data_IF_066483851645
#
_entry.id   IF_066483851645
#
_cell.length_a   1.000
_cell.length_b   1.000
_cell.length_c   1.000
_cell.angle_alpha   90.00
_cell.angle_beta   90.00
_cell.angle_gamma   90.00
#
_symmetry.space_group_name_H-M   'P 1'
#
loop_
_entity.id
_entity.type
_entity.pdbx_description
1 polymer ?
#
# COMPACT_ATOMS: atom_id res chain seq x y z
N UNK A 1 -21.22 25.01 -11.11
CA UNK A 1 -22.51 25.69 -11.19
C UNK A 1 -22.01 26.12 -12.90
N UNK A 2 -22.82 25.38 -13.58
CA UNK A 2 -22.93 26.12 -15.03
C UNK A 2 -24.41 26.54 -15.19
N UNK A 3 -24.42 28.06 -15.20
CA UNK A 3 -25.62 28.45 -15.92
C UNK A 3 -25.56 28.48 -17.14
N UNK A 4 -26.86 28.02 -17.76
CA UNK A 4 -27.43 28.16 -19.21
C UNK A 4 -28.74 28.32 -18.99
N UNK A 5 -28.96 30.16 -19.65
CA UNK A 5 -30.58 30.07 -19.83
C UNK A 5 -30.64 30.38 -21.25
N UNK A 6 -31.01 29.37 -21.60
CA UNK A 6 -31.93 29.41 -22.71
C UNK A 6 -32.26 27.80 -23.07
N UNK A 7 -33.64 27.57 -23.04
CA UNK A 7 -34.19 26.84 -23.27
C UNK A 7 -34.40 26.42 -24.84
N UNK A 8 -33.36 25.67 -24.90
CA UNK A 8 -33.06 24.22 -26.56
C UNK A 8 -33.03 24.67 -27.62
N UNK A 9 -31.66 24.22 -28.25
CA UNK A 9 -31.77 23.54 -28.99
C UNK A 9 -30.27 22.60 -29.11
N UNK A 10 -30.28 21.61 -30.00
CA UNK A 10 -29.13 21.23 -29.92
C UNK A 10 -27.97 21.18 -30.45
N UNK A 11 -27.48 22.61 -31.00
CA UNK A 11 -26.53 23.42 -31.67
C UNK A 11 -25.12 23.04 -30.94
N UNK A 12 -25.01 23.00 -29.86
CA UNK A 12 -23.83 22.04 -28.85
C UNK A 12 -23.04 21.26 -29.13
N UNK A 13 -21.96 21.04 -29.31
CA UNK A 13 -20.98 19.65 -29.41
C UNK A 13 -20.02 19.50 -28.35
N UNK A 14 -20.14 18.98 -27.34
CA UNK A 14 -19.16 18.60 -26.12
C UNK A 14 -17.38 17.94 -26.91
N UNK A 15 -16.30 17.84 -26.89
CA UNK A 15 -15.32 16.86 -27.08
C UNK A 15 -14.57 17.41 -25.59
N UNK A 16 -13.67 15.83 -25.67
CA UNK A 16 -12.66 15.98 -25.06
C UNK A 16 -11.17 15.69 -25.22
N UNK A 17 -10.29 16.19 -25.27
CA UNK A 17 -8.71 15.76 -25.47
C UNK A 17 -7.47 15.75 -24.36
N UNK A 18 -6.57 15.31 -24.98
CA UNK A 18 -5.67 15.26 -23.87
C UNK A 18 -5.39 13.65 -23.33
N UNK A 19 -5.41 13.09 -21.89
CA UNK A 19 -4.93 11.49 -21.89
C UNK A 19 -6.10 10.59 -21.71
N UNK A 20 -6.30 9.52 -22.58
CA UNK A 20 -6.90 8.78 -22.79
C UNK A 20 -8.15 9.39 -23.26
N UNK A 21 -8.32 10.72 -24.10
CA UNK A 21 -9.26 10.89 -24.56
C UNK A 21 -9.94 10.08 -25.54
N UNK A 22 -11.19 9.49 -25.86
CA UNK A 22 -11.35 8.65 -27.21
C UNK A 22 -10.96 6.94 -26.78
N UNK A 23 -10.43 6.93 -25.85
CA UNK A 23 -9.85 5.68 -25.98
C UNK A 23 -10.14 4.80 -23.96
N UNK A 24 -9.63 5.77 -23.10
CA UNK A 24 -10.25 5.49 -22.05
C UNK A 24 -11.07 6.31 -21.33
N UNK A 25 -11.14 7.34 -21.77
CA UNK A 25 -12.72 8.94 -21.16
C UNK A 25 -13.17 8.85 -22.89
N UNK A 26 -14.72 8.61 -22.51
CA UNK A 26 -15.28 9.13 -23.75
C UNK A 26 -16.42 10.09 -23.28
N UNK A 27 -16.65 10.94 -24.02
CA UNK A 27 -17.64 12.53 -23.70
C UNK A 27 -18.90 11.80 -24.37
N UNK A 28 -19.97 11.99 -23.97
CA UNK A 28 -21.09 11.90 -24.74
C UNK A 28 -21.55 13.58 -25.40
N UNK A 29 -21.16 13.23 -26.69
CA UNK A 29 -21.07 14.99 -27.53
C UNK A 29 -22.50 15.89 -27.32
N UNK A 30 -23.36 15.49 -26.60
CA UNK A 30 -24.75 15.97 -26.24
C UNK A 30 -24.94 16.64 -25.20
N UNK A 31 -24.81 15.67 -23.88
CA UNK A 31 -25.03 15.74 -22.77
C UNK A 31 -23.95 16.41 -21.89
N UNK A 32 -22.65 16.00 -22.71
CA UNK A 32 -21.10 16.36 -22.05
C UNK A 32 -21.25 15.60 -20.58
N UNK A 33 -21.30 14.72 -20.97
CA UNK A 33 -21.74 13.26 -19.60
C UNK A 33 -20.29 12.15 -20.62
N UNK A 34 -18.98 12.65 -18.83
CA UNK A 34 -18.27 11.57 -19.60
C UNK A 34 -18.07 10.11 -18.49
N UNK A 35 -17.69 9.37 -19.41
CA UNK A 35 -18.01 7.81 -19.40
C UNK A 35 -16.78 7.22 -19.15
N UNK A 36 -15.83 6.56 -17.96
CA UNK A 36 -14.84 5.51 -18.37
C UNK A 36 -15.06 3.80 -18.84
N UNK A 37 -14.50 3.48 -20.45
CA UNK A 37 -15.08 2.95 -20.87
C UNK A 37 -14.03 1.40 -20.55
N UNK A 38 -12.97 1.46 -19.42
CA UNK A 38 -12.30 0.39 -18.75
C UNK A 38 -11.95 0.46 -17.34
N UNK A 39 -11.98 -0.21 -16.64
CA UNK A 39 -10.80 0.01 -15.29
C UNK A 39 -10.09 0.26 -15.50
N UNK A 40 -10.22 1.69 -14.18
CA UNK A 40 -9.01 2.58 -13.44
C UNK A 40 -8.32 2.47 -12.66
N UNK A 41 -7.01 1.87 -12.55
CA UNK A 41 -6.31 1.72 -11.73
C UNK A 41 -5.56 2.69 -11.13
N UNK A 42 -5.68 3.20 -9.71
CA UNK A 42 -4.96 4.21 -9.52
C UNK A 42 -3.56 4.31 -8.91
N UNK A 43 -2.92 2.95 -8.78
CA UNK A 43 -2.07 2.54 -8.46
C UNK A 43 -0.60 2.51 -10.14
N UNK A 44 -1.60 2.49 -10.99
CA UNK A 44 -1.24 2.30 -12.55
C UNK A 44 -1.10 3.71 -12.61
N UNK A 45 -2.10 4.37 -12.53
CA UNK A 45 -2.57 5.70 -13.27
C UNK A 45 -3.07 7.09 -12.33
N UNK A 46 -2.95 7.70 -11.09
CA UNK A 46 -3.61 8.23 -10.50
C UNK A 46 -4.45 9.50 -11.28
N UNK A 47 -3.78 10.34 -12.33
CA UNK A 47 -4.64 11.59 -12.85
C UNK A 47 -4.44 11.72 -14.28
N UNK A 48 -5.40 12.10 -14.74
CA UNK A 48 -5.72 12.29 -16.11
C UNK A 48 -5.77 13.46 -16.14
N UNK A 49 -4.86 14.34 -17.20
CA UNK A 49 -5.07 15.88 -17.65
C UNK A 49 -6.19 15.69 -18.97
N UNK A 50 -6.58 16.09 -18.65
CA UNK A 50 -8.14 16.73 -20.09
C UNK A 50 -8.31 18.24 -20.06
N UNK A 51 -8.78 18.15 -21.71
CA UNK A 51 -9.39 19.40 -21.86
C UNK A 51 -10.86 19.38 -22.58
N UNK A 52 -11.90 19.82 -21.99
CA UNK A 52 -12.92 19.93 -22.93
C UNK A 52 -13.37 21.06 -23.69
N UNK A 53 -13.95 20.96 -24.50
CA UNK A 53 -14.43 21.93 -25.39
C UNK A 53 -15.50 22.10 -26.03
N UNK A 54 -16.62 22.80 -25.80
CA UNK A 54 -17.65 23.20 -26.89
C UNK A 54 -17.53 24.07 -28.27
N UNK A 55 -18.53 23.38 -28.75
CA UNK A 55 -17.80 24.06 -30.25
C UNK A 55 -19.80 23.89 -31.24
N UNK A 56 -19.80 24.71 -31.90
CA UNK A 56 -21.15 24.91 -32.61
C UNK A 56 -20.85 23.66 -33.60
N UNK A 57 -22.57 22.66 -33.85
CA UNK A 57 -22.45 21.64 -34.23
C UNK A 57 -22.59 21.69 -35.57
N UNK A 58 -23.14 22.65 -36.10
CA UNK A 58 -23.13 22.94 -37.49
C UNK A 58 -21.89 23.62 -38.51
N UNK A 59 -21.17 24.62 -37.58
CA UNK A 59 -19.85 25.17 -38.69
C UNK A 59 -18.86 24.38 -37.64
N UNK A 60 -18.36 23.51 -36.44
CA UNK A 60 -17.40 22.95 -35.68
C UNK A 60 -16.82 24.20 -34.89
N UNK A 61 -17.32 25.33 -35.12
CA UNK A 61 -16.53 26.36 -34.37
C UNK A 61 -16.13 26.19 -33.08
N UNK A 62 -15.57 26.51 -32.06
CA UNK A 62 -15.60 26.54 -30.49
C UNK A 62 -16.21 27.73 -30.52
N UNK A 63 -17.38 27.82 -29.22
CA UNK A 63 -17.92 28.51 -28.78
C UNK A 63 -17.74 29.12 -27.78
N UNK A 64 -16.65 28.36 -26.97
CA UNK A 64 -15.60 28.64 -25.66
C UNK A 64 -14.03 27.90 -25.67
N UNK A 65 -13.03 28.99 -25.30
CA UNK A 65 -12.05 28.37 -24.89
C UNK A 65 -11.95 26.59 -24.67
N UNK A 66 -10.74 26.30 -24.88
CA UNK A 66 -10.52 25.24 -24.30
C UNK A 66 -10.36 24.85 -22.58
N UNK A 67 -11.33 24.25 -21.73
CA UNK A 67 -10.89 24.08 -20.51
C UNK A 67 -10.24 23.45 -19.77
N UNK A 68 -8.78 23.46 -19.23
CA UNK A 68 -8.05 22.40 -18.78
C UNK A 68 -8.88 21.81 -17.24
N UNK A 69 -8.65 20.81 -17.61
CA UNK A 69 -9.08 19.72 -15.68
C UNK A 69 -8.48 18.42 -15.55
N UNK A 70 -8.44 17.84 -14.10
CA UNK A 70 -7.90 16.85 -14.15
C UNK A 70 -8.94 16.03 -13.45
N UNK A 71 -9.08 14.92 -14.25
CA UNK A 71 -9.84 13.95 -13.75
C UNK A 71 -9.16 12.25 -12.42
N UNK A 72 -9.54 12.97 -11.63
CA UNK A 72 -8.12 12.09 -10.37
C UNK A 72 -9.01 10.71 -9.84
N UNK A 73 -8.17 9.56 -10.02
CA UNK A 73 -8.84 8.25 -9.78
C UNK A 73 -8.43 8.63 -8.29
N UNK A 74 -10.10 8.00 -7.66
CA UNK A 74 -9.84 7.51 -6.34
C UNK A 74 -9.62 6.09 -5.78
N UNK A 75 -8.78 6.43 -4.88
CA UNK A 75 -8.29 4.66 -4.41
C UNK A 75 -9.11 3.35 -3.73
N UNK A 76 -9.07 2.54 -3.99
CA UNK A 76 -9.58 1.61 -3.33
C UNK A 76 -8.48 0.64 -2.37
N UNK A 77 -8.83 -0.19 -1.77
CA UNK A 77 -8.06 -1.00 -0.80
C UNK A 77 -8.21 -1.71 -1.70
N UNK A 78 -6.81 -2.48 -2.63
CA UNK A 78 -6.94 -3.51 -3.18
C UNK A 78 -5.44 -4.01 -3.64
N UNK A 79 -4.72 -3.20 -2.86
CA UNK A 79 -3.26 -3.76 -2.80
C UNK A 79 -2.89 -4.12 -1.16
N UNK A 80 -2.25 -5.22 -1.34
CA UNK A 80 -1.48 -6.09 0.07
C UNK A 80 -0.54 -5.69 0.39
N UNK A 81 -0.29 -5.40 1.90
CA UNK A 81 1.36 -5.31 2.29
C UNK A 81 2.34 -5.93 1.60
N UNK A 82 3.31 -5.43 1.39
CA UNK A 82 4.09 -6.37 0.72
C UNK A 82 5.36 -6.12 1.89
N UNK A 83 6.26 -7.19 1.76
CA UNK A 83 7.44 -6.71 2.91
C UNK A 83 8.19 -6.69 1.67
N UNK A 84 9.50 -5.85 1.89
CA UNK A 84 10.27 -5.08 0.84
C UNK A 84 11.84 -5.88 0.77
N UNK A 85 11.80 -7.09 1.88
CA UNK A 85 13.04 -8.19 1.57
C UNK A 85 12.37 -9.24 2.15
N UNK A 86 13.25 -10.51 1.79
CA UNK A 86 12.72 -11.73 2.04
C UNK A 86 13.71 -12.60 1.35
N UNK A 87 14.06 -13.71 2.29
CA UNK A 87 13.63 -14.32 3.64
C UNK A 87 14.58 -13.10 4.62
N UNK A 88 14.88 -12.85 5.83
CA UNK A 88 14.77 -11.99 6.60
C UNK A 88 16.17 -13.15 7.68
N UNK A 89 17.19 -12.56 8.10
CA UNK A 89 17.46 -13.29 8.60
C UNK A 89 18.69 -12.15 9.63
N UNK A 90 17.99 -12.21 11.22
CA UNK A 90 18.01 -11.95 12.46
C UNK A 90 19.12 -12.81 13.49
N UNK A 91 19.80 -11.96 14.32
CA UNK A 91 20.51 -13.08 15.53
C UNK A 91 20.76 -12.21 16.52
N UNK A 92 20.55 -12.34 18.00
CA UNK A 92 20.74 -11.96 19.25
C UNK A 92 21.40 -12.46 20.21
N UNK A 93 21.94 -12.35 21.24
CA UNK A 93 22.71 -13.12 21.54
C UNK A 93 21.99 -13.93 22.79
N UNK A 94 22.44 -15.25 23.22
CA UNK A 94 21.32 -16.03 24.54
C UNK A 94 21.53 -15.28 25.46
N UNK A 95 20.48 -15.44 26.62
CA UNK A 95 20.63 -14.57 27.98
C UNK A 95 19.82 -13.34 27.71
N UNK A 96 19.97 -13.21 26.30
CA UNK A 96 19.49 -11.42 26.12
C UNK A 96 18.04 -11.19 27.05
N UNK A 97 18.07 -9.96 27.92
CA UNK A 97 16.81 -9.50 28.38
C UNK A 97 15.85 -9.77 27.39
N UNK A 98 14.79 -9.65 28.39
CA UNK A 98 13.28 -9.19 27.49
C UNK A 98 12.88 -8.07 26.82
N UNK A 99 13.05 -7.89 25.84
CA UNK A 99 12.45 -6.28 25.20
C UNK A 99 13.64 -6.55 24.24
N UNK A 100 14.90 -6.52 24.11
CA UNK A 100 16.22 -6.75 23.92
C UNK A 100 15.73 -6.38 22.02
N UNK A 101 16.21 -5.70 21.40
CA UNK A 101 15.86 -5.44 19.57
C UNK A 101 16.87 -6.36 18.98
N UNK A 102 16.19 -6.82 18.20
CA UNK A 102 16.44 -8.26 17.21
C UNK A 102 17.09 -7.14 15.87
N UNK A 103 16.00 -7.03 14.95
CA UNK A 103 16.06 -6.25 14.07
C UNK A 103 14.65 -5.94 13.86
N UNK A 104 14.58 -5.01 12.46
CA UNK A 104 13.33 -4.39 12.11
C UNK A 104 12.96 -5.25 10.66
N UNK A 105 11.61 -5.43 10.71
CA UNK A 105 11.26 -5.73 9.08
C UNK A 105 10.20 -4.45 8.88
N UNK A 106 10.18 -4.31 7.42
CA UNK A 106 9.71 -3.52 6.49
C UNK A 106 8.31 -3.92 5.59
N UNK A 107 7.07 -3.31 5.35
CA UNK A 107 6.67 -3.82 4.43
C UNK A 107 6.18 -2.49 4.06
N UNK A 108 5.69 -2.36 2.70
CA UNK A 108 4.76 -1.09 1.82
C UNK A 108 3.95 -2.05 1.18
N UNK A 109 2.30 -0.87 1.57
CA UNK A 109 1.31 -0.62 0.84
C UNK A 109 1.62 0.18 -0.24
N UNK A 110 0.61 -0.82 -1.41
CA UNK A 110 0.71 0.93 -3.00
C UNK A 110 -0.39 1.82 -2.88
N UNK A 111 -1.73 1.16 -2.03
CA UNK A 111 -2.60 2.51 -1.67
C UNK A 111 -2.37 3.66 -1.51
N UNK A 112 -3.21 4.63 -1.52
CA UNK A 112 -2.89 5.88 -1.05
C UNK A 112 -2.92 6.00 0.47
N UNK A 113 -1.98 6.44 0.59
CA UNK A 113 -1.39 6.53 1.87
C UNK A 113 -1.82 8.10 2.55
N UNK A 114 -2.59 8.73 1.65
CA UNK A 114 -3.12 10.38 2.56
C UNK A 114 -4.56 10.15 2.50
N UNK A 115 -5.30 9.21 2.25
CA UNK A 115 -6.77 9.00 1.70
C UNK A 115 -7.48 7.95 2.24
N UNK A 116 -7.75 7.73 3.46
CA UNK A 116 -8.64 6.78 4.43
C UNK A 116 -7.17 6.16 5.50
N UNK A 117 -7.09 4.81 5.13
CA UNK A 117 -6.51 4.12 6.59
C UNK A 117 -6.25 2.96 4.99
N UNK A 118 -6.44 3.10 4.15
CA UNK A 118 -6.00 2.33 3.07
C UNK A 118 -4.35 1.07 3.12
N UNK A 119 -3.32 2.60 3.04
CA UNK A 119 -2.25 1.97 3.09
C UNK A 119 -1.23 2.32 4.58
N UNK A 120 -2.21 2.17 5.32
CA UNK A 120 -1.85 2.44 6.60
C UNK A 120 -1.75 1.10 7.27
N UNK A 121 -0.58 0.23 7.57
CA UNK A 121 0.62 -0.96 7.57
C UNK A 121 0.26 -1.54 9.26
N UNK A 122 0.00 -1.91 10.02
CA UNK A 122 0.63 -3.29 11.32
C UNK A 122 1.02 -3.83 11.52
N UNK A 123 1.44 -4.62 11.87
CA UNK A 123 2.31 -5.33 12.33
C UNK A 123 2.32 -6.21 13.33
N UNK A 124 1.59 -7.27 12.88
CA UNK A 124 1.89 -8.77 14.26
C UNK A 124 2.67 -10.03 13.91
N UNK A 125 2.57 -11.07 15.06
CA UNK A 125 3.17 -12.09 15.27
C UNK A 125 2.27 -13.34 14.77
N UNK A 126 2.34 -13.96 13.86
CA UNK A 126 1.22 -15.01 13.92
C UNK A 126 2.05 -16.50 13.99
N UNK A 127 3.25 -16.78 14.13
CA UNK A 127 4.04 -17.65 14.88
C UNK A 127 5.62 -17.41 15.41
N UNK A 128 5.54 -17.53 16.38
CA UNK A 128 6.71 -17.29 17.21
C UNK A 128 6.53 -16.68 18.46
N UNK A 129 5.23 -16.08 18.58
CA UNK A 129 5.27 -14.72 19.50
C UNK A 129 5.43 -15.30 21.22
N UNK A 130 5.81 -16.52 21.24
CA UNK A 130 6.53 -17.20 22.80
C UNK A 130 7.40 -16.77 22.81
N UNK A 131 8.06 -16.52 21.71
CA UNK A 131 9.57 -16.28 22.12
C UNK A 131 10.49 -14.91 21.58
N UNK A 132 9.87 -14.04 20.63
CA UNK A 132 9.90 -13.16 20.50
C UNK A 132 8.31 -12.25 20.27
N UNK A 133 7.92 -10.51 19.94
CA UNK A 133 7.38 -9.70 20.04
C UNK A 133 7.77 -9.19 18.87
N UNK A 134 6.65 -8.36 17.71
CA UNK A 134 7.05 -7.02 16.95
C UNK A 134 6.51 -5.86 17.27
N UNK A 135 6.90 -4.87 17.22
CA UNK A 135 6.39 -3.79 17.59
C UNK A 135 5.40 -3.13 16.40
N UNK A 136 4.23 -2.92 16.92
CA UNK A 136 2.74 -2.64 15.71
C UNK A 136 2.96 -1.68 15.04
N UNK A 137 4.17 -0.77 15.16
CA UNK A 137 4.15 0.30 14.22
C UNK A 137 5.49 0.32 13.51
N UNK A 138 6.64 0.22 14.11
CA UNK A 138 7.85 0.08 13.74
C UNK A 138 8.16 -1.01 13.12
N UNK A 139 7.72 -2.38 13.20
CA UNK A 139 7.47 -4.07 12.97
C UNK A 139 9.55 -4.24 13.66
N UNK A 140 9.73 -3.39 14.53
CA UNK A 140 10.87 -3.60 15.43
C UNK A 140 10.89 -4.87 15.95
N UNK A 141 11.21 -6.29 15.81
CA UNK A 141 10.82 -7.07 16.53
C UNK A 141 12.16 -7.74 17.91
N UNK A 142 11.22 -7.80 18.98
CA UNK A 142 12.33 -8.04 20.35
C UNK A 142 12.19 -9.36 20.74
N UNK A 143 12.99 -9.53 21.73
CA UNK A 143 13.01 -10.95 22.72
C UNK A 143 11.59 -10.82 23.56
N UNK A 144 11.02 -11.77 23.76
CA UNK A 144 9.94 -11.82 24.73
C UNK A 144 10.31 -12.41 25.99
N UNK A 145 11.38 -13.45 25.80
CA UNK A 145 11.41 -14.07 27.29
C UNK A 145 13.46 -13.80 27.35
N UNK A 146 13.97 -14.24 28.48
CA UNK A 146 15.34 -13.63 28.14
C UNK A 146 15.87 -15.37 28.71
N UNK A 147 15.24 -16.44 28.51
CA UNK A 147 16.11 -17.24 28.69
C UNK A 147 16.01 -18.42 27.30
N UNK A 148 16.38 -17.29 25.95
CA UNK A 148 16.88 -17.90 24.57
C UNK A 148 18.66 -18.75 25.42
N UNK A 149 18.74 -19.88 25.02
CA UNK A 149 20.02 -20.79 25.21
C UNK A 149 19.91 -21.67 23.78
N UNK A 150 21.38 -21.09 23.59
CA UNK A 150 22.21 -21.81 22.35
C UNK A 150 21.81 -23.39 22.41
N UNK A 151 22.03 -23.96 23.74
CA UNK A 151 22.98 -25.24 23.42
C UNK A 151 21.25 -25.73 23.44
N UNK A 152 19.95 -25.38 23.32
CA UNK A 152 18.70 -25.70 23.98
C UNK A 152 18.13 -25.81 22.19
N UNK A 153 18.51 -24.40 21.56
CA UNK A 153 17.55 -23.92 20.65
C UNK A 153 18.35 -22.95 19.50
N UNK A 154 19.44 -23.20 18.73
CA UNK A 154 20.18 -22.12 18.07
C UNK A 154 19.62 -21.23 17.07
N UNK A 155 18.66 -21.68 16.49
CA UNK A 155 17.72 -20.93 15.34
C UNK A 155 16.36 -20.96 15.91
N UNK A 156 15.49 -19.90 15.49
CA UNK A 156 14.07 -19.58 16.11
C UNK A 156 13.42 -19.42 14.27
N UNK A 157 12.13 -19.54 14.01
CA UNK A 157 11.53 -19.46 13.00
C UNK A 157 10.19 -18.36 13.53
N UNK A 158 9.92 -17.27 12.74
CA UNK A 158 9.06 -16.07 13.12
C UNK A 158 8.00 -15.44 12.11
N UNK A 159 6.93 -16.35 12.01
CA UNK A 159 6.25 -15.58 10.98
C UNK A 159 5.34 -14.24 11.37
N UNK A 160 6.00 -13.37 10.64
CA UNK A 160 5.56 -11.94 10.99
C UNK A 160 4.36 -11.47 9.33
N UNK A 161 3.32 -10.81 10.00
CA UNK A 161 2.25 -10.79 9.27
C UNK A 161 1.90 -8.90 9.17
N UNK A 162 2.13 -8.60 7.78
CA UNK A 162 1.67 -6.81 7.97
C UNK A 162 0.05 -6.78 7.49
N UNK A 163 -0.65 -6.17 8.04
CA UNK A 163 -2.19 -5.46 8.17
C UNK A 163 -1.91 -4.24 7.13
N UNK A 164 -2.78 -3.76 6.63
CA UNK A 164 -3.08 -2.89 5.91
C UNK A 164 -4.70 -2.06 6.88
N UNK A 165 -5.01 -1.03 6.39
CA UNK A 165 -6.32 -0.38 7.05
C UNK A 165 -6.16 -0.16 8.84
N UNK A 166 -4.89 -0.41 8.92
CA UNK A 166 -4.25 0.21 10.42
C UNK A 166 -4.79 -1.48 11.48
N UNK A 167 -5.27 -2.61 10.54
CA UNK A 167 -5.68 -3.77 11.29
C UNK A 167 -6.87 -3.53 11.67
N UNK A 168 -7.87 -2.70 10.96
CA UNK A 168 -9.41 -2.79 10.94
C UNK A 168 -9.91 -4.56 10.02
N UNK A 169 -11.35 -4.52 10.75
CA UNK A 169 -11.86 -5.41 9.56
C UNK A 169 -12.10 -4.99 8.22
N UNK A 170 -11.69 -6.20 7.18
CA UNK A 170 -11.77 -5.52 5.85
C UNK A 170 -10.27 -5.58 5.06
N UNK A 171 -9.29 -5.53 5.97
CA UNK A 171 -7.74 -5.68 5.50
C UNK A 171 -7.22 -6.07 4.81
N UNK A 172 -6.33 -6.25 3.95
CA UNK A 172 -5.18 -6.80 3.41
C UNK A 172 -4.31 -7.48 4.32
N UNK A 173 -3.74 -8.26 3.67
CA UNK A 173 -2.40 -8.91 4.88
C UNK A 173 -1.04 -9.71 3.93
N UNK A 174 0.11 -9.19 3.89
CA UNK A 174 1.09 -10.10 3.45
C UNK A 174 1.92 -10.61 4.66
N UNK A 175 2.67 -11.65 4.52
CA UNK A 175 3.06 -12.37 6.00
C UNK A 175 4.60 -12.93 5.60
N UNK A 176 5.64 -12.68 6.11
CA UNK A 176 7.24 -12.92 5.49
C UNK A 176 7.70 -14.10 6.96
N UNK A 177 8.16 -14.86 6.12
CA UNK A 177 9.31 -15.74 7.79
C UNK A 177 10.94 -14.87 8.03
N UNK A 178 10.79 -14.96 9.02
CA UNK A 178 11.77 -14.50 9.60
C UNK A 178 12.43 -15.24 10.53
N UNK A 179 14.03 -16.07 10.19
CA UNK A 179 14.74 -16.38 11.10
C UNK A 179 15.95 -15.58 12.03
N UNK A 180 15.67 -16.05 13.02
CA UNK A 180 16.47 -15.79 14.28
C UNK A 180 17.67 -16.82 14.40
N UNK A 181 18.59 -16.29 14.95
CA UNK A 181 19.81 -17.12 14.81
C UNK A 181 20.09 -16.73 16.58
N UNK A 182 20.70 -17.52 17.61
CA UNK A 182 20.94 -17.42 18.84
C UNK A 182 22.56 -17.70 18.37
N UNK A 183 22.82 -16.67 18.85
CA UNK A 183 24.70 -16.13 19.22
C UNK A 183 24.91 -16.78 20.42
N UNK A 184 25.90 -17.44 20.46
CA UNK A 184 26.87 -17.60 21.75
C UNK A 184 27.42 -16.27 22.89
N UNK A 185 27.18 -16.63 23.99
CA UNK A 185 27.66 -15.85 24.66
C UNK A 185 28.49 -17.03 25.55
N UNK A 186 29.99 -16.88 25.68
CA UNK A 186 30.79 -17.84 26.24
C UNK A 186 30.37 -17.81 27.87
N UNK A 187 29.17 -18.46 28.07
CA UNK A 187 28.51 -18.95 29.89
C UNK A 187 28.67 -20.85 29.91
N UNK A 188 28.93 -21.15 29.28
CA UNK A 188 29.35 -22.54 29.71
C UNK A 188 30.88 -22.85 30.42
N UNK A 189 30.94 -23.22 31.72
CA UNK A 189 32.85 -23.44 31.74
C UNK A 189 33.25 -24.48 31.30
N UNK A 190 34.44 -24.55 30.73
CA UNK A 190 35.24 -25.32 29.81
C UNK A 190 35.47 -26.80 30.85
N UNK A 191 34.41 -27.80 29.95
CA UNK A 191 35.05 -29.25 30.46
C UNK A 191 35.90 -30.06 30.13
N UNK A 192 36.80 -30.71 30.53
CA UNK A 192 37.78 -31.26 30.36
C UNK A 192 37.59 -32.79 30.24
N UNK A 193 38.25 -32.94 28.80
CA UNK A 193 37.71 -34.79 28.97
C UNK A 193 38.01 -35.72 29.74
N UNK A 194 37.35 -36.30 30.24
CA UNK A 194 37.99 -37.50 31.57
C UNK A 194 39.07 -38.72 30.59
#
# INVERSE_FOLDING_TARGET
>A
IHSDSDEGDGSIKYTISGEGAGTIFIIDEVTGDIHATERLDREEKAFYTLRAQARDRQSDAPLEPESEFVIKVQDINDSEPKFLEGPYIGSVAELSPIGTSVMKVMASDADDPTYGSSARIVYSVLEGEKFFTVDRQSGVIRTAVADLDRETQDRYELVVKATDMAGQMGGLSGSTTVTIVITDVNDNPPRFPQ
#
